data_IF_929430042423
#
_entry.id   IF_929430042423
#
_cell.length_a   1.000
_cell.length_b   1.000
_cell.length_c   1.000
_cell.angle_alpha   90.00
_cell.angle_beta   90.00
_cell.angle_gamma   90.00
#
_symmetry.space_group_name_H-M   'P 1'
#
loop_
_entity.id
_entity.type
_entity.pdbx_description
1 polymer ?
#
# COMPACT_ATOMS: atom_id res chain seq x y z
N UNK A 1 5.69 30.00 -34.40
CA UNK A 1 6.39 28.49 -34.67
C UNK A 1 7.29 28.43 -33.48
N UNK A 2 6.89 27.52 -32.25
CA UNK A 2 7.61 27.02 -31.76
C UNK A 2 6.54 26.45 -30.61
N UNK A 3 6.05 24.94 -30.73
CA UNK A 3 4.90 24.30 -29.76
C UNK A 3 5.96 23.79 -29.23
N UNK A 4 6.13 23.95 -28.09
CA UNK A 4 6.95 23.34 -26.81
C UNK A 4 6.67 22.03 -26.44
N UNK A 5 7.83 20.81 -26.62
CA UNK A 5 7.80 19.88 -26.35
C UNK A 5 7.02 19.30 -25.24
N UNK A 6 5.97 18.50 -24.90
CA UNK A 6 5.71 17.68 -23.44
C UNK A 6 7.05 17.19 -23.19
N UNK A 7 7.55 17.55 -22.24
CA UNK A 7 8.80 16.25 -21.30
C UNK A 7 7.73 15.11 -21.46
N UNK A 8 8.44 14.20 -22.24
CA UNK A 8 8.14 12.64 -22.05
C UNK A 8 9.25 12.48 -21.18
N UNK A 9 8.85 12.23 -19.38
CA UNK A 9 9.97 12.08 -18.57
C UNK A 9 10.60 10.38 -19.11
N UNK A 10 11.62 11.18 -19.15
CA UNK A 10 13.00 10.08 -19.94
C UNK A 10 13.14 8.75 -19.10
N UNK A 11 13.35 7.75 -19.13
CA UNK A 11 13.94 6.89 -17.78
C UNK A 11 15.10 7.28 -17.50
N UNK A 12 15.87 8.05 -17.84
CA UNK A 12 17.14 8.38 -17.01
C UNK A 12 17.05 9.31 -16.12
N UNK A 13 16.28 9.93 -15.62
CA UNK A 13 16.05 10.48 -14.81
C UNK A 13 15.58 9.34 -13.49
N UNK A 14 15.13 8.48 -13.80
CA UNK A 14 14.65 7.30 -13.02
C UNK A 14 16.11 6.41 -12.64
N UNK A 15 17.24 6.10 -13.46
CA UNK A 15 18.22 5.98 -12.78
C UNK A 15 19.41 6.38 -12.27
N UNK A 16 19.23 8.00 -12.21
CA UNK A 16 19.88 8.64 -11.46
C UNK A 16 19.50 9.16 -10.12
N UNK A 17 18.29 8.81 -10.20
CA UNK A 17 17.65 8.51 -8.29
C UNK A 17 18.10 6.95 -7.49
N UNK A 18 18.78 6.26 -8.58
CA UNK A 18 18.67 5.30 -7.60
C UNK A 18 20.48 5.45 -7.55
N UNK A 19 21.10 6.27 -8.47
CA UNK A 19 22.70 6.51 -8.12
C UNK A 19 23.05 6.39 -6.40
N UNK A 20 23.75 5.15 -5.74
CA UNK A 20 23.98 5.04 -4.37
C UNK A 20 23.10 3.52 -4.24
N UNK A 21 22.44 2.94 -4.84
CA UNK A 21 21.95 1.63 -4.14
C UNK A 21 22.45 0.25 -4.70
N UNK A 22 22.48 -0.49 -4.30
CA UNK A 22 23.60 -1.90 -4.50
C UNK A 22 23.02 -2.01 -5.42
N UNK A 23 23.66 -2.90 -6.99
CA UNK A 23 23.32 -3.33 -7.85
C UNK A 23 21.89 -4.23 -7.94
N UNK A 24 22.23 -5.18 -7.12
CA UNK A 24 20.96 -6.25 -6.78
C UNK A 24 19.39 -6.13 -6.77
N UNK A 25 19.28 -4.53 -5.62
CA UNK A 25 18.19 -3.34 -5.47
C UNK A 25 17.91 -2.60 -6.89
N UNK A 26 19.10 -2.12 -7.79
CA UNK A 26 18.53 -1.37 -8.55
C UNK A 26 18.18 -2.89 -10.04
N UNK A 27 18.46 -3.80 -10.07
CA UNK A 27 18.17 -4.67 -11.06
C UNK A 27 15.97 -5.05 -10.55
N UNK A 28 15.93 -5.01 -8.84
CA UNK A 28 14.66 -5.35 -8.29
C UNK A 28 13.70 -4.49 -8.88
N UNK A 29 14.31 -2.91 -8.91
CA UNK A 29 13.56 -1.95 -8.92
C UNK A 29 13.16 -1.82 -10.44
N UNK A 30 14.55 -1.86 -11.33
CA UNK A 30 13.79 -2.15 -13.33
C UNK A 30 13.19 -3.05 -13.08
N UNK A 31 13.26 -4.45 -12.68
CA UNK A 31 11.98 -5.45 -12.62
C UNK A 31 10.56 -5.07 -12.04
N UNK A 32 10.21 -4.28 -11.06
CA UNK A 32 9.17 -3.51 -10.29
C UNK A 32 8.59 -2.91 -11.48
N UNK A 33 9.77 -2.00 -12.17
CA UNK A 33 9.30 -0.84 -13.43
C UNK A 33 8.84 -1.59 -14.63
N UNK A 34 9.54 -2.57 -14.31
CA UNK A 34 8.61 -3.47 -16.44
C UNK A 34 7.54 -4.52 -16.00
N UNK A 35 7.36 -5.22 -14.49
CA UNK A 35 6.32 -5.85 -14.27
C UNK A 35 5.07 -4.49 -14.36
N UNK A 36 4.97 -3.67 -13.61
CA UNK A 36 4.06 -2.36 -13.66
C UNK A 36 3.96 -1.32 -15.09
N UNK A 37 5.12 -1.35 -15.80
CA UNK A 37 5.10 -0.62 -17.35
C UNK A 37 4.21 -0.72 -18.31
N UNK A 38 3.81 -2.98 -18.12
CA UNK A 38 3.60 -3.33 -18.87
C UNK A 38 4.49 -3.90 -19.97
N UNK A 39 4.18 -5.31 -19.76
CA UNK A 39 5.57 -5.76 -20.88
C UNK A 39 4.30 -5.24 -22.39
N UNK A 40 4.71 -4.10 -23.06
CA UNK A 40 4.14 -3.85 -24.56
C UNK A 40 4.64 -4.77 -25.49
N UNK A 41 3.30 -5.05 -26.18
CA UNK A 41 3.30 -6.07 -27.30
C UNK A 41 3.34 -7.58 -26.89
N UNK A 42 2.31 -8.01 -27.18
CA UNK A 42 1.68 -9.50 -27.47
C UNK A 42 1.61 -10.52 -26.90
N UNK A 43 2.49 -10.67 -25.08
CA UNK A 43 2.13 -11.62 -24.38
C UNK A 43 1.25 -11.24 -23.47
N UNK A 44 0.43 -10.00 -23.10
CA UNK A 44 -0.04 -9.82 -22.00
C UNK A 44 -1.46 -9.58 -22.21
N UNK A 45 -2.09 -9.91 -23.31
CA UNK A 45 -4.14 -9.54 -23.27
C UNK A 45 -4.48 -10.56 -22.81
N UNK A 46 -3.56 -11.56 -22.21
CA UNK A 46 -4.21 -12.75 -21.40
C UNK A 46 -3.92 -12.14 -19.79
N UNK A 47 -3.26 -11.25 -19.11
CA UNK A 47 -3.30 -11.03 -18.10
C UNK A 47 -4.82 -10.91 -17.09
N UNK A 48 -5.03 -11.01 -15.75
CA UNK A 48 -6.68 -11.16 -14.96
C UNK A 48 -6.86 -9.46 -14.95
N UNK A 49 -6.20 -8.32 -15.13
CA UNK A 49 -6.51 -7.05 -14.98
C UNK A 49 -8.05 -6.84 -15.87
N UNK A 50 -8.68 -6.47 -14.82
CA UNK A 50 -10.25 -5.89 -15.30
C UNK A 50 -11.02 -7.07 -14.98
N UNK A 51 -10.68 -8.28 -15.51
CA UNK A 51 -10.91 -9.56 -14.93
C UNK A 51 -11.51 -9.48 -13.73
N UNK A 52 -13.08 -9.78 -13.97
CA UNK A 52 -14.04 -10.01 -12.66
C UNK A 52 -13.44 -11.33 -12.34
N UNK A 53 -12.94 -11.82 -10.93
CA UNK A 53 -12.29 -12.91 -10.46
C UNK A 53 -13.18 -13.96 -9.80
N UNK A 54 -14.48 -13.29 -9.36
CA UNK A 54 -15.73 -13.82 -9.09
C UNK A 54 -16.35 -15.00 -9.94
N UNK A 55 -16.08 -14.85 -11.24
CA UNK A 55 -16.13 -15.23 -12.31
C UNK A 55 -15.03 -16.29 -13.01
N UNK A 56 -14.03 -16.30 -12.89
CA UNK A 56 -13.60 -17.08 -12.89
C UNK A 56 -13.28 -18.55 -12.35
N UNK A 57 -13.25 -19.98 -13.71
CA UNK A 57 -13.20 -21.27 -13.36
C UNK A 57 -12.22 -21.55 -11.96
N UNK A 58 -12.19 -22.59 -11.66
CA UNK A 58 -11.49 -22.91 -10.68
C UNK A 58 -10.02 -22.72 -11.31
N UNK A 59 -9.73 -23.51 -12.19
CA UNK A 59 -8.34 -23.55 -12.81
C UNK A 59 -7.66 -22.13 -13.25
N UNK A 60 -8.44 -21.02 -13.41
CA UNK A 60 -7.57 -19.87 -13.74
C UNK A 60 -7.81 -18.99 -12.74
N UNK A 61 -8.61 -19.31 -11.31
CA UNK A 61 -8.26 -18.59 -10.57
C UNK A 61 -7.29 -19.42 -9.60
N UNK A 62 -6.85 -20.53 -9.22
CA UNK A 62 -5.60 -21.03 -9.05
C UNK A 62 -4.32 -20.81 -10.04
N UNK A 63 -4.41 -20.36 -11.00
CA UNK A 63 -3.34 -19.65 -11.50
C UNK A 63 -3.39 -18.46 -11.28
N UNK A 64 -4.10 -17.51 -11.19
CA UNK A 64 -4.26 -16.36 -10.68
C UNK A 64 -3.26 -16.09 -9.39
N UNK A 65 -3.96 -16.78 -8.32
CA UNK A 65 -3.04 -16.63 -6.99
C UNK A 65 -1.95 -17.42 -7.01
N UNK A 66 -1.60 -18.44 -7.50
CA UNK A 66 0.26 -18.38 -7.98
C UNK A 66 0.99 -17.50 -8.96
N UNK A 67 0.39 -17.04 -9.88
CA UNK A 67 0.78 -15.75 -10.32
C UNK A 67 1.19 -15.00 -9.31
N UNK A 68 -0.10 -14.22 -8.43
CA UNK A 68 0.59 -13.53 -7.62
C UNK A 68 1.44 -13.77 -6.66
N UNK A 69 1.24 -14.97 -6.22
CA UNK A 69 2.03 -15.30 -5.22
C UNK A 69 3.60 -15.50 -5.50
N UNK A 70 3.74 -15.92 -6.98
CA UNK A 70 5.20 -16.18 -7.25
C UNK A 70 5.52 -14.73 -7.76
N UNK A 71 5.10 -13.75 -8.32
CA UNK A 71 5.88 -12.63 -8.99
C UNK A 71 5.34 -11.06 -8.04
N UNK A 72 4.49 -11.15 -7.44
CA UNK A 72 3.90 -10.24 -6.28
C UNK A 72 4.13 -9.92 -5.20
N UNK A 73 4.63 -11.27 -4.36
CA UNK A 73 4.54 -11.48 -3.02
C UNK A 73 6.30 -12.02 -2.91
N UNK A 74 6.80 -11.17 -1.67
CA UNK A 74 8.50 -11.16 -1.75
C UNK A 74 8.31 -11.88 0.14
N UNK A 75 9.19 -12.66 0.36
CA UNK A 75 9.59 -12.97 1.44
C UNK A 75 11.22 -12.91 1.93
N UNK A 76 11.59 -11.86 2.41
CA UNK A 76 12.89 -11.65 3.01
C UNK A 76 13.76 -11.92 4.17
N UNK A 77 12.28 -12.01 4.94
CA UNK A 77 13.25 -12.32 6.46
C UNK A 77 14.14 -13.80 6.54
N UNK A 78 15.00 -13.40 6.90
CA UNK A 78 16.33 -14.43 7.58
C UNK A 78 16.33 -14.06 9.40
N UNK A 79 15.89 -15.19 10.06
CA UNK A 79 16.39 -15.14 11.33
C UNK A 79 16.79 -15.40 11.92
N UNK A 80 17.85 -14.91 11.59
CA UNK A 80 19.50 -15.36 12.11
C UNK A 80 20.19 -13.83 11.94
N UNK A 81 19.50 -12.83 11.24
CA UNK A 81 19.67 -11.68 11.66
C UNK A 81 18.84 -10.59 12.36
N UNK A 82 19.02 -9.82 12.60
CA UNK A 82 18.83 -8.55 13.02
C UNK A 82 17.66 -7.81 12.31
N UNK A 83 17.14 -7.09 12.87
CA UNK A 83 16.29 -5.95 11.60
C UNK A 83 17.17 -4.54 11.47
N UNK A 84 17.12 -4.49 10.38
CA UNK A 84 17.88 -3.54 9.96
C UNK A 84 17.41 -1.86 9.74
N UNK A 85 17.61 -1.12 10.73
CA UNK A 85 16.80 -0.11 11.23
C UNK A 85 16.71 1.22 11.28
N UNK A 86 16.81 2.29 10.23
CA UNK A 86 17.81 3.86 10.62
C UNK A 86 17.47 3.99 12.08
N UNK A 87 16.70 4.10 12.64
CA UNK A 87 16.11 4.82 13.91
C UNK A 87 15.52 3.62 15.53
N UNK A 88 16.76 2.27 14.85
CA UNK A 88 16.66 1.26 15.78
C UNK A 88 16.26 2.10 17.07
N UNK A 89 16.48 2.22 17.92
CA UNK A 89 16.45 2.76 19.53
C UNK A 89 14.73 3.36 19.46
N UNK A 90 14.09 4.01 18.43
CA UNK A 90 12.88 4.25 18.25
C UNK A 90 11.84 2.59 18.54
N UNK A 91 11.04 2.78 20.04
CA UNK A 91 10.82 1.46 19.53
C UNK A 91 9.18 1.59 18.75
N UNK A 92 8.50 2.57 19.03
CA UNK A 92 7.12 2.71 18.42
C UNK A 92 7.28 3.92 17.81
N UNK A 93 7.45 3.68 16.42
CA UNK A 93 7.39 4.96 15.33
C UNK A 93 6.30 5.36 14.90
N UNK A 94 5.05 4.48 15.24
CA UNK A 94 3.57 4.55 14.63
C UNK A 94 2.99 6.00 15.19
N UNK A 95 3.12 6.92 16.23
CA UNK A 95 2.59 8.38 16.42
C UNK A 95 1.14 7.60 17.49
N UNK A 96 0.56 6.64 17.35
CA UNK A 96 -0.45 6.02 18.34
C UNK A 96 -1.29 5.05 18.07
N UNK A 97 -1.17 4.65 16.93
CA UNK A 97 -1.77 3.72 16.04
C UNK A 97 -1.50 2.58 16.64
N UNK A 98 -0.26 1.69 16.74
CA UNK A 98 0.26 1.02 17.34
C UNK A 98 -0.03 0.74 18.61
N UNK A 99 -0.04 1.65 19.54
CA UNK A 99 -1.04 1.38 21.27
C UNK A 99 -2.34 1.61 21.31
N UNK A 100 -2.75 1.90 20.01
CA UNK A 100 -4.46 1.94 19.88
C UNK A 100 -4.56 0.64 19.68
N UNK A 101 -4.02 -0.46 18.91
CA UNK A 101 -4.23 -1.66 18.41
C UNK A 101 -4.07 -2.37 19.45
N UNK A 102 -2.80 -2.64 20.08
CA UNK A 102 -2.31 -3.02 21.81
C UNK A 102 -3.77 -3.37 23.03
N UNK A 103 -4.24 -2.13 23.01
CA UNK A 103 -5.39 -2.04 23.70
C UNK A 103 -6.43 -2.32 23.38
N UNK A 104 -6.82 -2.52 22.03
CA UNK A 104 -7.71 -3.29 21.23
C UNK A 104 -7.80 -4.79 21.72
N UNK A 105 -6.85 -5.37 21.46
CA UNK A 105 -6.43 -6.97 20.89
C UNK A 105 -5.44 -7.46 22.76
N UNK A 106 -5.78 -6.29 23.74
CA UNK A 106 -5.37 -6.62 24.90
C UNK A 106 -3.52 -7.09 25.08
N UNK A 107 -2.64 -6.70 24.44
CA UNK A 107 -1.31 -6.78 24.10
C UNK A 107 -1.53 -8.28 23.09
N UNK A 108 -2.02 -8.46 22.47
CA UNK A 108 -1.73 -9.77 21.58
C UNK A 108 -0.75 -10.09 20.94
N UNK A 109 -0.06 -11.15 21.43
CA UNK A 109 0.84 -11.76 20.85
C UNK A 109 0.73 -12.45 18.95
N UNK A 110 1.73 -12.71 18.43
CA UNK A 110 1.37 -13.49 17.17
C UNK A 110 -0.13 -13.36 16.22
N UNK A 111 -0.34 -12.07 15.98
CA UNK A 111 -1.11 -11.77 15.39
C UNK A 111 -0.76 -11.59 13.70
N UNK A 112 -1.71 -10.91 12.62
CA UNK A 112 -1.38 -10.69 11.44
C UNK A 112 -1.55 -9.78 11.11
N UNK A 113 -0.99 -8.49 10.84
CA UNK A 113 -1.28 -7.65 10.07
C UNK A 113 -1.02 -7.36 8.57
N UNK A 114 -2.08 -6.25 8.47
CA UNK A 114 -1.56 -5.89 6.50
C UNK A 114 -1.28 -4.28 6.57
N UNK A 115 -0.37 -3.55 6.03
CA UNK A 115 0.19 -2.70 6.08
C UNK A 115 -0.08 -1.66 4.67
N UNK A 116 -1.18 -0.73 4.15
CA UNK A 116 -0.73 -0.64 2.84
C UNK A 116 -0.43 0.95 2.41
N UNK A 117 0.24 1.29 2.24
CA UNK A 117 1.31 2.24 2.01
C UNK A 117 2.40 2.40 3.42
N UNK A 118 3.25 1.09 3.30
CA UNK A 118 4.21 1.26 3.60
C UNK A 118 4.95 1.53 4.05
N UNK A 119 5.79 2.75 3.03
CA UNK A 119 6.42 3.30 2.83
C UNK A 119 7.92 2.56 2.69
N UNK A 120 9.06 3.22 3.47
CA UNK A 120 10.08 2.83 3.50
C UNK A 120 10.25 1.53 4.63
N UNK A 121 8.83 1.03 4.92
CA UNK A 121 8.87 -0.40 6.27
C UNK A 121 9.23 0.16 7.75
N UNK A 122 9.65 1.51 7.61
CA UNK A 122 10.21 1.82 9.10
C UNK A 122 9.41 3.47 9.59
N UNK A 123 9.94 3.97 8.74
CA UNK A 123 9.55 5.18 9.19
C UNK A 123 8.06 5.25 9.74
N UNK A 124 7.50 5.65 10.35
CA UNK A 124 6.23 6.15 10.66
C UNK A 124 5.28 4.85 10.66
N UNK A 125 5.79 3.72 10.63
CA UNK A 125 5.25 1.94 10.35
C UNK A 125 4.27 1.62 11.57
N UNK A 126 3.07 1.63 11.24
CA UNK A 126 2.08 1.53 11.87
C UNK A 126 2.06 0.15 12.58
N UNK A 127 3.09 -1.15 12.17
CA UNK A 127 3.07 -1.91 12.71
C UNK A 127 4.15 -2.79 13.11
N UNK A 128 5.45 -1.79 13.00
CA UNK A 128 6.69 -2.31 12.91
C UNK A 128 6.70 -2.64 14.79
N UNK A 129 6.42 -2.22 15.77
CA UNK A 129 5.95 -2.37 17.25
C UNK A 129 5.56 -3.68 17.19
N UNK A 130 4.43 -4.31 16.69
CA UNK A 130 3.33 -5.00 17.13
C UNK A 130 4.57 -6.26 16.31
N UNK A 131 5.65 -6.12 14.89
CA UNK A 131 6.35 -7.18 14.85
C UNK A 131 7.21 -7.48 16.03
N UNK A 132 8.13 -6.40 16.77
CA UNK A 132 9.50 -6.50 17.22
C UNK A 132 8.88 -6.65 18.51
N UNK A 133 8.10 -6.60 19.17
CA UNK A 133 7.50 -6.89 20.35
C UNK A 133 6.55 -7.56 20.67
N UNK A 134 5.66 -7.89 19.57
CA UNK A 134 4.85 -8.61 19.48
C UNK A 134 4.31 -10.26 19.16
N UNK A 135 5.84 -10.15 18.56
CA UNK A 135 5.72 -11.19 17.59
C UNK A 135 4.88 -11.34 16.34
N UNK A 136 4.29 -10.62 15.85
CA UNK A 136 3.05 -10.51 15.33
C UNK A 136 3.98 -10.36 13.90
N UNK A 137 3.59 -11.13 12.73
CA UNK A 137 3.91 -11.13 11.21
C UNK A 137 2.76 -10.15 10.45
N UNK A 138 3.36 -9.79 8.97
CA UNK A 138 1.87 -9.48 8.18
C UNK A 138 2.39 -9.11 6.54
N UNK A 139 1.98 -8.33 6.04
CA UNK A 139 2.39 -7.92 4.53
C UNK A 139 2.08 -6.59 4.45
N UNK A 140 3.53 -5.97 3.90
CA UNK A 140 3.37 -4.99 3.67
C UNK A 140 3.75 -4.31 2.54
N UNK A 141 2.82 -3.18 1.67
CA UNK A 141 1.92 -2.63 0.66
C UNK A 141 2.69 -1.93 -0.03
N UNK A 142 3.78 -1.44 -0.76
CA UNK A 142 3.73 -0.15 -1.12
C UNK A 142 4.02 -0.09 -2.86
N UNK A 143 3.22 0.56 -3.12
CA UNK A 143 3.80 0.87 -4.88
C UNK A 143 4.88 1.75 -5.35
N UNK A 144 5.21 3.28 -4.35
CA UNK A 144 6.72 3.23 -4.60
C UNK A 144 7.39 2.82 -5.16
N UNK A 145 8.31 2.43 -5.97
CA UNK A 145 9.18 1.35 -6.34
C UNK A 145 10.69 1.80 -5.05
N UNK A 146 10.82 3.26 -5.54
CA UNK A 146 11.80 3.67 -4.42
C UNK A 146 11.88 3.45 -3.29
N UNK A 147 10.47 3.87 -2.15
CA UNK A 147 10.07 3.25 -0.88
C UNK A 147 10.23 1.71 -0.84
N UNK A 148 9.64 0.71 -1.66
CA UNK A 148 9.83 -0.48 -1.49
C UNK A 148 10.67 -0.81 -1.58
N UNK A 149 11.91 -0.02 -2.82
CA UNK A 149 13.64 -0.59 -2.26
C UNK A 149 14.21 -0.86 -0.65
N UNK A 150 13.75 0.42 -0.55
CA UNK A 150 14.31 0.38 0.81
C UNK A 150 13.63 -0.31 1.89
N UNK A 151 12.34 -0.49 1.89
CA UNK A 151 11.42 -1.47 2.65
C UNK A 151 12.28 -2.83 2.38
N UNK A 152 12.82 -3.33 1.28
CA UNK A 152 13.45 -4.58 0.90
C UNK A 152 14.62 -4.72 2.01
N UNK A 153 15.43 -3.66 2.64
CA UNK A 153 16.71 -3.98 3.48
C UNK A 153 16.43 -3.81 4.73
N UNK A 154 15.22 -3.75 4.98
CA UNK A 154 14.57 -3.87 6.24
C UNK A 154 14.70 -5.35 7.38
N UNK A 155 15.36 -6.12 6.86
CA UNK A 155 14.64 -7.67 7.09
C UNK A 155 13.51 -7.68 7.88
N UNK A 156 12.83 -7.04 7.59
CA UNK A 156 11.11 -6.94 8.25
C UNK A 156 10.86 -8.42 8.24
N UNK A 157 9.91 -9.19 9.22
CA UNK A 157 9.21 -10.27 9.19
C UNK A 157 7.53 -10.19 8.45
N UNK A 158 7.64 -9.89 7.13
CA UNK A 158 6.15 -9.99 6.66
C UNK A 158 6.87 -9.92 5.24
N UNK A 159 5.59 -10.46 4.52
CA UNK A 159 5.83 -10.25 3.10
C UNK A 159 5.37 -9.06 2.60
N UNK A 160 6.06 -8.76 1.58
CA UNK A 160 6.20 -7.63 0.76
C UNK A 160 5.80 -7.81 -0.35
N UNK A 161 5.11 -6.53 -1.09
CA UNK A 161 3.77 -6.51 -2.62
C UNK A 161 4.54 -4.90 -2.77
N UNK A 162 4.87 -4.79 -4.13
CA UNK A 162 5.33 -3.52 -4.77
C UNK A 162 4.57 -2.83 -5.81
N UNK A 163 3.43 -3.35 -4.98
CA UNK A 163 1.86 -2.81 -5.40
C UNK A 163 0.93 -2.09 -4.84
N UNK A 164 -0.57 -2.04 -4.97
CA UNK A 164 -1.26 -1.33 -4.50
C UNK A 164 -2.81 -2.01 -4.02
N UNK A 165 -3.46 -1.28 -3.01
CA UNK A 165 -4.81 -2.20 -3.24
C UNK A 165 -5.70 -1.21 -3.76
N UNK A 166 -6.91 -2.08 -4.94
CA UNK A 166 -7.67 -2.09 -5.92
C UNK A 166 -8.64 -1.07 -5.36
N UNK A 167 -9.52 -0.26 -5.78
CA UNK A 167 -10.12 0.43 -5.46
C UNK A 167 -11.28 -0.22 -6.14
N UNK A 168 -11.54 -1.32 -7.30
CA UNK A 168 -11.93 -1.82 -7.66
C UNK A 168 -12.15 -3.87 -7.18
N UNK A 169 -13.56 -3.73 -6.54
CA UNK A 169 -13.54 -4.97 -5.70
C UNK A 169 -13.35 -6.24 -5.92
N UNK A 170 -13.87 -6.84 -7.43
CA UNK A 170 -13.22 -8.56 -7.77
C UNK A 170 -12.35 -7.86 -9.26
N UNK A 171 -11.52 -6.74 -9.02
CA UNK A 171 -10.53 -7.01 -10.36
C UNK A 171 -9.32 -6.49 -10.14
N UNK A 172 -7.98 -7.32 -10.39
CA UNK A 172 -6.64 -6.87 -10.68
C UNK A 172 -7.11 -5.80 -11.19
N UNK A 173 -6.19 -4.46 -11.26
CA UNK A 173 -6.12 -3.49 -12.06
C UNK A 173 -4.51 -2.78 -12.51
N UNK A 174 -4.55 -2.55 -13.40
CA UNK A 174 -3.26 -1.66 -13.47
C UNK A 174 -3.53 -0.26 -13.42
N UNK A 175 -3.22 0.34 -12.37
CA UNK A 175 -3.47 2.06 -12.35
C UNK A 175 -2.57 2.88 -12.06
N UNK A 176 -2.75 4.31 -12.55
CA UNK A 176 -1.49 5.34 -12.59
C UNK A 176 -1.85 5.63 -11.30
N UNK A 177 -0.06 5.91 -10.62
CA UNK A 177 0.75 6.01 -9.63
C UNK A 177 1.33 7.34 -9.89
N UNK A 178 1.05 8.20 -8.95
CA UNK A 178 2.10 9.37 -8.66
C UNK A 178 2.84 9.07 -7.74
N UNK A 179 4.41 9.33 -8.19
CA UNK A 179 5.57 9.58 -7.09
C UNK A 179 6.04 11.08 -7.25
N UNK A 180 5.84 11.65 -5.57
CA UNK A 180 6.21 12.65 -5.61
C UNK A 180 6.86 13.18 -4.53
N UNK A 181 8.12 13.12 -4.17
CA UNK A 181 9.18 13.13 -2.90
C UNK A 181 8.88 12.05 -2.22
N UNK A 182 8.23 12.60 -1.08
CA UNK A 182 7.81 11.83 -0.36
C UNK A 182 6.26 11.76 0.09
N UNK A 183 5.65 11.84 -1.22
CA UNK A 183 4.19 11.59 -1.45
C UNK A 183 3.59 10.03 -2.51
N UNK A 184 3.14 9.31 -2.19
CA UNK A 184 2.50 8.42 -3.40
C UNK A 184 1.23 7.73 -3.28
N UNK A 185 0.39 7.92 -4.11
CA UNK A 185 -0.80 7.64 -4.35
C UNK A 185 -1.20 7.50 -6.06
N UNK A 186 -2.40 6.61 -5.87
CA UNK A 186 -3.62 6.71 -7.21
C UNK A 186 -3.89 8.04 -7.88
N UNK A 187 -3.27 8.42 -8.63
CA UNK A 187 -3.74 9.80 -9.33
C UNK A 187 -3.68 9.23 -11.37
N UNK A 188 -4.49 9.61 -11.54
CA UNK A 188 -4.89 9.68 -13.42
C UNK A 188 -4.02 11.01 -13.82
N UNK A 189 -3.22 10.65 -14.17
CA UNK A 189 -2.58 12.20 -15.07
C UNK A 189 -3.89 12.94 -16.03
N UNK A 190 -4.04 14.39 -15.49
CA UNK A 190 -5.23 14.67 -16.55
C UNK A 190 -4.57 15.29 -18.11
N UNK A 191 -5.51 14.86 -19.00
CA UNK A 191 -5.19 15.72 -20.18
C UNK A 191 -5.56 16.90 -20.61
N UNK A 192 -6.92 17.46 -19.46
CA UNK A 192 -7.78 18.61 -19.71
C UNK A 192 -6.70 19.67 -18.90
N UNK A 193 -6.44 20.95 -19.61
CA UNK A 193 -5.93 22.10 -18.44
C UNK A 193 -7.65 22.73 -18.36
N UNK A 194 -8.52 21.92 -17.41
CA UNK A 194 -10.00 22.44 -16.92
C UNK A 194 -9.68 22.18 -15.67
N UNK A 195 -10.10 23.61 -14.73
CA UNK A 195 -10.30 23.30 -13.33
C UNK A 195 -10.44 21.92 -11.91
N UNK A 196 -9.65 22.47 -11.06
CA UNK A 196 -8.87 21.72 -10.00
C UNK A 196 -9.93 21.01 -9.21
N UNK A 197 -9.97 19.35 -9.24
CA UNK A 197 -10.30 19.22 -8.30
C UNK A 197 -9.42 19.21 -6.73
N UNK A 198 -9.78 19.71 -5.91
CA UNK A 198 -8.92 20.18 -4.82
C UNK A 198 -8.25 19.33 -4.19
N UNK A 199 -6.72 18.91 -4.75
CA UNK A 199 -5.35 18.05 -4.13
C UNK A 199 -4.50 19.17 -4.36
N UNK A 200 -3.81 19.50 -2.98
CA UNK A 200 -2.97 20.58 -2.79
C UNK A 200 -2.12 21.23 -4.08
N UNK A 201 -1.96 22.19 -4.55
CA UNK A 201 -1.22 22.72 -5.47
C UNK A 201 -0.11 22.51 -6.02
N UNK A 202 0.53 21.96 -4.74
CA UNK A 202 2.04 22.24 -4.44
C UNK A 202 2.44 20.72 -5.22
N UNK A 203 1.77 19.95 -5.40
CA UNK A 203 2.52 17.99 -5.79
C UNK A 203 2.38 17.18 -7.06
N UNK A 204 0.78 18.21 -7.48
CA UNK A 204 0.67 17.95 -9.48
C UNK A 204 1.24 18.22 -10.56
N UNK A 205 2.21 19.03 -9.96
CA UNK A 205 3.08 19.75 -11.03
C UNK A 205 4.65 19.02 -10.93
N UNK A 206 4.89 18.24 -10.09
CA UNK A 206 6.33 17.74 -10.48
C UNK A 206 6.63 16.21 -10.20
N UNK A 207 5.92 15.47 -10.00
CA UNK A 207 5.78 14.23 -9.82
C UNK A 207 5.85 13.43 -11.37
N UNK A 208 6.23 12.30 -10.98
CA UNK A 208 6.19 11.47 -12.41
C UNK A 208 5.41 10.09 -11.90
N UNK A 209 4.50 10.22 -12.86
CA UNK A 209 3.41 8.59 -13.09
C UNK A 209 3.97 7.81 -13.43
N UNK A 210 3.82 6.86 -12.90
CA UNK A 210 4.34 5.39 -13.31
C UNK A 210 2.84 4.25 -13.48
N UNK A 211 2.54 3.12 -14.37
CA UNK A 211 2.01 2.69 -13.90
C UNK A 211 1.95 1.12 -13.08
N UNK A 212 0.84 0.68 -11.74
CA UNK A 212 1.57 0.24 -11.27
C UNK A 212 0.45 -0.98 -10.76
N UNK A 213 0.79 -1.92 -10.45
CA UNK A 213 -0.61 -3.62 -10.76
C UNK A 213 -1.22 -3.20 -9.26
N UNK A 214 -1.88 -3.04 -9.18
CA UNK A 214 -3.30 -3.30 -8.03
C UNK A 214 -4.25 -4.63 -8.16
N UNK A 215 -4.25 -5.09 -6.57
CA UNK A 215 -4.86 -6.07 -6.47
C UNK A 215 -6.07 -5.45 -5.31
N UNK A 216 -7.52 -6.77 -5.14
CA UNK A 216 -8.39 -6.44 -4.10
C UNK A 216 -7.69 -7.23 -3.11
N UNK A 217 -7.99 -6.76 -1.73
CA UNK A 217 -7.33 -7.31 -0.55
C UNK A 217 -7.46 -8.84 -0.41
N UNK A 218 -8.57 -9.47 -0.94
CA UNK A 218 -9.10 -10.63 -0.68
C UNK A 218 -7.83 -11.55 -1.65
N UNK A 219 -7.04 -10.97 -3.04
CA UNK A 219 -6.47 -11.76 -3.30
C UNK A 219 -5.31 -11.96 -2.71
N UNK A 220 -5.03 -11.12 -1.83
CA UNK A 220 -3.82 -11.17 -0.89
C UNK A 220 -3.76 -12.22 0.16
N UNK A 221 -4.76 -11.87 0.68
CA UNK A 221 -5.55 -12.99 1.60
C UNK A 221 -5.28 -14.49 1.07
N UNK A 222 -5.92 -14.82 0.15
CA UNK A 222 -5.77 -16.04 -0.55
C UNK A 222 -4.78 -16.57 -0.96
N UNK A 223 -3.74 -15.78 -1.87
CA UNK A 223 -2.47 -15.87 -1.98
C UNK A 223 -1.63 -16.54 -1.19
N UNK A 224 -1.69 -15.77 -0.13
CA UNK A 224 -0.78 -16.10 1.12
C UNK A 224 -1.91 -17.44 1.91
N UNK A 225 -2.86 -17.93 1.67
CA UNK A 225 -3.44 -18.90 2.73
C UNK A 225 -4.00 -17.84 3.66
N UNK A 226 -3.77 -17.12 4.01
CA UNK A 226 -3.89 -16.30 5.78
C UNK A 226 -5.47 -16.51 5.92
N UNK A 227 -5.77 -16.80 6.94
CA UNK A 227 -7.13 -17.46 7.73
C UNK A 227 -7.97 -16.30 8.23
N UNK A 228 -6.92 -15.46 9.09
CA UNK A 228 -7.15 -14.28 9.79
C UNK A 228 -6.41 -12.91 9.53
N UNK A 229 -6.51 -11.85 9.47
CA UNK A 229 -6.14 -10.63 9.57
C UNK A 229 -6.45 -9.91 10.83
N UNK A 230 -5.80 -9.61 12.14
CA UNK A 230 -6.23 -9.05 12.98
C UNK A 230 -6.18 -7.59 12.56
N UNK A 231 -5.11 -6.93 11.97
CA UNK A 231 -5.06 -5.37 12.01
C UNK A 231 -4.80 -5.12 10.38
N UNK A 232 -5.30 -4.15 10.19
CA UNK A 232 -5.54 -3.26 8.64
C UNK A 232 -5.18 -1.80 8.95
N UNK A 233 -4.10 -1.53 8.43
CA UNK A 233 -3.30 -0.12 8.40
C UNK A 233 -3.64 0.73 6.84
N UNK A 234 -4.44 1.53 6.44
CA UNK A 234 -4.86 2.35 5.97
C UNK A 234 -3.90 3.59 5.65
N UNK A 235 -2.79 4.04 4.90
CA UNK A 235 -2.73 5.26 4.70
C UNK A 235 -2.10 5.13 3.67
N UNK A 236 -2.91 5.43 2.30
CA UNK A 236 -2.24 5.60 0.66
C UNK A 236 -2.41 7.11 0.17
N UNK A 237 -2.71 7.92 0.62
CA UNK A 237 -2.49 9.62 0.29
C UNK A 237 -3.50 9.52 -0.56
N UNK A 238 -4.72 9.44 0.11
CA UNK A 238 -6.20 9.16 -0.91
C UNK A 238 -6.34 8.03 -1.34
N UNK A 239 -7.59 7.83 -1.73
CA UNK A 239 -8.75 6.68 -1.92
C UNK A 239 -9.09 5.54 -0.82
N UNK A 240 -9.09 5.73 0.68
CA UNK A 240 -9.16 5.13 1.57
C UNK A 240 -10.24 4.89 1.64
N UNK A 241 -11.81 5.58 1.23
CA UNK A 241 -13.04 5.36 1.19
C UNK A 241 -13.39 4.63 -0.15
N UNK A 242 -12.33 4.61 -1.55
CA UNK A 242 -13.10 3.95 -1.95
C UNK A 242 -12.41 2.38 -1.99
N UNK A 243 -10.91 2.09 -1.37
CA UNK A 243 -10.82 0.95 -0.86
C UNK A 243 -11.49 0.81 0.57
N UNK A 244 -11.72 0.82 1.24
CA UNK A 244 -12.73 0.68 2.43
C UNK A 244 -14.03 0.11 2.27
N UNK A 245 -14.54 0.46 0.89
CA UNK A 245 -15.91 0.25 0.38
C UNK A 245 -15.86 -1.26 -0.51
N UNK A 246 -13.96 -1.54 -0.52
CA UNK A 246 -13.94 -3.23 -1.17
C UNK A 246 -13.32 -4.14 -0.37
N UNK A 247 -13.30 -4.03 1.14
CA UNK A 247 -12.66 -4.71 1.86
C UNK A 247 -13.37 -5.29 2.77
N UNK A 248 -13.31 -6.99 2.83
CA UNK A 248 -14.23 -7.88 3.71
C UNK A 248 -13.73 -7.96 4.76
N UNK A 249 -13.02 -6.84 5.55
CA UNK A 249 -12.80 -7.26 6.75
C UNK A 249 -13.19 -6.67 7.76
N UNK A 250 -13.17 -7.81 8.79
CA UNK A 250 -13.65 -7.57 9.97
C UNK A 250 -13.12 -7.67 11.80
N UNK A 251 -11.86 -6.91 11.92
CA UNK A 251 -11.50 -7.08 13.06
C UNK A 251 -11.21 -5.47 13.37
N UNK A 252 -9.77 -4.56 13.41
CA UNK A 252 -9.24 -3.38 14.18
C UNK A 252 -8.64 -2.63 12.36
N UNK A 253 -9.31 -1.80 12.50
CA UNK A 253 -8.67 -0.91 11.20
C UNK A 253 -7.69 0.47 11.32
N UNK A 254 -6.92 1.18 11.28
CA UNK A 254 -6.30 2.35 11.63
C UNK A 254 -6.50 3.06 9.74
N UNK A 255 -6.93 3.95 9.59
CA UNK A 255 -7.33 4.78 8.24
C UNK A 255 -6.94 5.87 8.42
N UNK A 256 -6.34 6.80 7.55
CA UNK A 256 -5.80 8.31 7.25
C UNK A 256 -7.11 9.00 6.94
N UNK A 257 -7.26 10.10 7.47
CA UNK A 257 -8.61 10.76 6.93
C UNK A 257 -8.04 12.34 6.10
N UNK A 258 -7.07 12.41 6.79
CA UNK A 258 -6.71 14.32 5.88
C UNK A 258 -6.25 14.27 4.16
N UNK A 259 -6.21 13.20 3.35
CA UNK A 259 -6.06 12.85 2.18
C UNK A 259 -7.54 12.35 1.67
N UNK A 260 -8.27 12.20 2.19
CA UNK A 260 -9.71 11.73 1.56
C UNK A 260 -10.62 13.11 1.15
N UNK A 261 -10.93 13.03 -0.26
CA UNK A 261 -11.56 14.10 -0.60
C UNK A 261 -13.59 14.31 0.06
N UNK A 262 -13.62 13.22 0.61
CA UNK A 262 -15.00 13.03 1.32
C UNK A 262 -14.89 13.13 2.52
N UNK A 263 -13.81 13.31 3.04
CA UNK A 263 -13.61 13.63 4.30
C UNK A 263 -14.10 12.21 5.54
N UNK A 264 -13.41 12.85 6.89
CA UNK A 264 -13.66 11.84 7.94
C UNK A 264 -15.31 11.81 8.28
N UNK A 265 -16.03 12.74 8.11
CA UNK A 265 -17.60 12.35 8.30
C UNK A 265 -18.26 11.01 7.38
N UNK A 266 -17.91 11.38 5.79
CA UNK A 266 -18.39 10.31 5.20
C UNK A 266 -17.69 8.78 5.38
N UNK A 267 -16.50 8.61 5.74
CA UNK A 267 -15.29 7.55 6.06
C UNK A 267 -16.23 6.89 7.66
N UNK A 268 -16.62 7.98 8.37
CA UNK A 268 -17.23 7.07 9.63
C UNK A 268 -18.52 6.68 9.39
N UNK A 269 -19.43 7.62 8.78
CA UNK A 269 -20.72 6.81 8.36
C UNK A 269 -20.78 5.71 7.78
N UNK A 270 -19.80 5.42 6.63
CA UNK A 270 -19.70 4.55 5.55
C UNK A 270 -19.15 3.44 6.31
N UNK A 271 -18.11 3.40 7.47
CA UNK A 271 -17.66 1.91 8.12
C UNK A 271 -19.08 1.81 9.01
N UNK A 272 -19.78 2.62 9.59
CA UNK A 272 -20.67 2.71 10.17
C UNK A 272 -21.70 1.67 9.90
N UNK A 273 -22.32 1.36 8.45
CA UNK A 273 -22.77 0.76 7.22
C UNK A 273 -22.37 -0.45 7.40
N UNK A 274 -21.13 -0.28 7.71
CA UNK A 274 -20.29 -1.70 7.62
C UNK A 274 -20.04 -2.37 8.98
N UNK A 275 -20.95 -2.18 9.80
CA UNK A 275 -20.43 -2.41 11.26
C UNK A 275 -19.63 -2.03 11.80
N UNK A 276 -18.75 -1.35 11.74
CA UNK A 276 -17.74 -0.79 12.77
C UNK A 276 -18.51 0.46 13.62
N UNK A 277 -17.72 0.96 14.45
CA UNK A 277 -17.67 1.85 15.63
C UNK A 277 -16.30 2.60 15.97
N UNK A 278 -15.96 3.70 15.80
CA UNK A 278 -15.12 4.48 16.40
C UNK A 278 -14.24 4.00 17.65
N UNK A 279 -13.12 3.58 17.45
CA UNK A 279 -12.96 3.35 18.81
C UNK A 279 -11.74 4.36 19.51
N UNK A 280 -11.17 5.27 18.54
CA UNK A 280 -10.22 6.14 18.95
C UNK A 280 -9.67 7.24 17.51
N UNK A 281 -9.05 8.04 17.96
CA UNK A 281 -8.68 9.26 16.93
C UNK A 281 -7.15 9.19 17.15
N UNK A 282 -6.59 8.91 16.57
CA UNK A 282 -4.98 9.40 16.47
C UNK A 282 -4.25 10.66 15.45
N UNK A 283 -4.24 11.59 16.54
CA UNK A 283 -3.60 12.82 16.06
C UNK A 283 -2.42 13.41 16.78
N UNK A 284 -1.71 13.83 15.97
CA UNK A 284 -0.09 14.47 16.69
C UNK A 284 0.10 16.34 16.27
N UNK A 285 -0.12 16.97 17.03
CA UNK A 285 -0.29 18.21 17.02
C UNK A 285 0.43 19.12 15.38
N UNK A 286 1.57 18.19 15.40
CA UNK A 286 2.49 18.48 13.90
C UNK A 286 1.61 18.01 12.63
N UNK A 287 0.40 17.50 12.92
CA UNK A 287 -0.34 17.16 11.57
C UNK A 287 0.40 15.97 11.18
N UNK A 288 1.15 15.26 11.16
CA UNK A 288 1.97 13.71 10.79
C UNK A 288 1.09 12.78 11.01
N UNK A 289 0.22 12.64 11.93
CA UNK A 289 -0.59 11.23 11.90
C UNK A 289 -1.86 11.85 12.29
N UNK A 290 -2.83 11.34 11.65
CA UNK A 290 -4.64 11.59 10.74
C UNK A 290 -5.25 10.12 10.61
N UNK A 291 -5.14 9.25 11.74
CA UNK A 291 -5.89 8.49 11.74
C UNK A 291 -7.03 7.85 12.69
N UNK A 292 -8.62 7.70 11.83
CA UNK A 292 -9.16 6.82 12.57
C UNK A 292 -9.28 5.58 12.71
N UNK A 293 -8.89 4.95 14.18
CA UNK A 293 -8.99 3.65 14.64
C UNK A 293 -10.51 3.05 14.34
N UNK A 294 -10.92 2.20 14.02
CA UNK A 294 -12.39 1.55 13.42
C UNK A 294 -12.14 0.11 14.27
N UNK A 295 -12.91 -0.63 15.14
CA UNK A 295 -13.29 -2.08 15.39
C UNK A 295 -14.48 -2.28 14.78
N UNK A 296 -14.45 -3.35 14.84
CA UNK A 296 -15.50 -4.36 14.00
C UNK A 296 -16.87 -4.64 15.25
N UNK A 297 -18.32 -4.15 15.34
CA UNK A 297 -18.79 -5.04 16.61
C UNK A 297 -19.20 -6.23 16.14
N UNK A 298 -18.64 -7.30 17.49
CA UNK A 298 -18.93 -8.62 17.81
C UNK A 298 -20.94 -8.64 17.16
N UNK A 299 -20.59 -9.70 16.22
CA UNK A 299 -22.42 -9.68 15.72
C UNK A 299 -22.75 -11.37 16.47
#
# INVERSE_FOLDING_TARGET
MQIAQIAKGHPQDVQDRLYGYPEDIRIIFREILRMSGGRTNDSRKRWFNERNVSTLGPRLFRRLLADIWRDWLTWQHDSNRSYVLQEADIQDPSMGQSAAIRDIFEDKRNGFFIECGAYDGETRSNTLYLERFRGWSGLLIEADPINFTKMLQKNRRAYLSPTCLSVAKESPTLASFLMARNLGRLHVADNTTGDISSNTADVAYTGQHIHVQCFPLTLYIAALGIKTVDYLSLDVEGNEIEILETIPFNEALSVEYIHDAKGPKYMIAAMEKQGYYVHSFVRQEDNLANDIIFVKRDT
#
